data_IF_395632790658
#
_entry.id   IF_395632790658
#
_cell.length_a   1.000
_cell.length_b   1.000
_cell.length_c   1.000
_cell.angle_alpha   90.00
_cell.angle_beta   90.00
_cell.angle_gamma   90.00
#
_symmetry.space_group_name_H-M   'P 1'
#
loop_
_entity.id
_entity.type
_entity.pdbx_description
1 polymer ?
#
# COMPACT_ATOMS: atom_id res chain seq x y z
N UNK A 1 25.11 -10.49 18.42
CA UNK A 1 24.42 -9.35 16.78
C UNK A 1 24.28 -10.35 15.85
N UNK A 2 23.31 -10.51 14.91
CA UNK A 2 23.04 -10.40 13.86
C UNK A 2 22.39 -9.84 13.17
N UNK A 3 22.70 -9.49 11.60
CA UNK A 3 22.51 -8.63 10.90
C UNK A 3 21.66 -9.50 9.40
N UNK A 4 20.94 -8.93 9.14
CA UNK A 4 20.12 -9.83 7.95
C UNK A 4 19.88 -8.31 6.89
N UNK A 5 20.03 -8.78 5.88
CA UNK A 5 19.10 -7.64 4.73
C UNK A 5 17.73 -8.36 5.01
N UNK A 6 17.00 -7.53 4.61
CA UNK A 6 15.39 -7.57 5.08
C UNK A 6 14.55 -7.19 3.64
N UNK A 7 13.06 -7.49 3.70
CA UNK A 7 12.27 -7.22 2.55
C UNK A 7 12.50 -7.15 1.29
N UNK A 8 11.89 -5.52 0.78
CA UNK A 8 12.04 -5.09 -0.54
C UNK A 8 13.11 -5.01 -0.94
N UNK A 9 14.57 -5.11 -0.28
CA UNK A 9 15.48 -5.12 -1.58
C UNK A 9 15.85 -6.34 -1.54
N UNK A 10 15.56 -7.53 -0.67
CA UNK A 10 15.83 -9.12 -1.41
C UNK A 10 14.86 -9.39 -1.80
N UNK A 11 13.54 -9.18 -1.92
CA UNK A 11 12.63 -9.40 -3.19
C UNK A 11 12.87 -8.77 -4.33
N UNK A 12 13.32 -7.25 -4.61
CA UNK A 12 14.14 -6.83 -5.64
C UNK A 12 15.21 -7.57 -6.62
N UNK A 13 15.78 -8.08 -5.38
CA UNK A 13 17.43 -9.10 -5.90
C UNK A 13 16.47 -9.64 -6.81
N UNK A 14 15.80 -10.70 -6.26
CA UNK A 14 14.91 -12.54 -6.58
C UNK A 14 14.34 -11.64 -7.95
N UNK A 15 13.42 -10.40 -7.92
CA UNK A 15 12.52 -10.07 -9.78
C UNK A 15 13.87 -9.16 -10.38
N UNK A 16 15.19 -9.59 -10.31
CA UNK A 16 15.83 -8.72 -10.88
C UNK A 16 15.53 -7.33 -11.18
N UNK A 17 14.76 -6.91 -10.28
CA UNK A 17 14.83 -4.95 -10.38
C UNK A 17 15.92 -4.52 -9.34
N UNK A 18 16.37 -2.97 -10.43
CA UNK A 18 17.56 -2.47 -9.35
C UNK A 18 16.71 -1.61 -8.27
N UNK A 19 17.35 -2.07 -7.00
CA UNK A 19 17.00 -1.32 -5.79
C UNK A 19 17.95 -0.61 -5.43
N UNK A 20 17.53 0.71 -4.93
CA UNK A 20 18.38 1.67 -3.99
C UNK A 20 18.67 1.58 -2.56
N UNK A 21 17.66 1.65 -1.72
CA UNK A 21 17.20 1.03 -0.53
C UNK A 21 17.76 -0.27 0.04
N UNK A 22 17.93 -0.47 1.03
CA UNK A 22 19.04 -1.17 1.84
C UNK A 22 18.30 -1.64 3.33
N UNK A 23 16.90 -1.97 3.75
CA UNK A 23 16.47 -2.08 5.46
C UNK A 23 17.10 -3.20 5.90
N UNK A 24 17.85 -3.04 6.97
CA UNK A 24 18.62 -4.03 8.13
C UNK A 24 17.77 -4.50 9.15
N UNK A 25 17.42 -5.51 9.31
CA UNK A 25 17.22 -6.18 11.14
C UNK A 25 18.29 -6.67 11.69
N UNK A 26 18.20 -6.08 12.90
CA UNK A 26 19.24 -6.75 14.05
C UNK A 26 18.45 -7.67 14.66
N UNK A 27 19.12 -8.97 15.14
CA UNK A 27 18.80 -9.98 15.96
C UNK A 27 19.99 -10.07 17.02
N UNK A 28 19.19 -9.92 18.39
CA UNK A 28 20.05 -10.26 19.48
C UNK A 28 20.74 -9.07 20.06
N UNK A 29 20.35 -7.73 19.71
CA UNK A 29 21.27 -6.58 20.35
C UNK A 29 19.65 -5.49 21.14
N UNK A 30 20.29 -4.76 21.57
CA UNK A 30 19.84 -3.73 22.28
C UNK A 30 19.77 -2.08 21.72
N UNK A 31 18.82 -1.30 21.98
CA UNK A 31 18.97 -0.18 21.63
C UNK A 31 20.75 0.85 21.93
N UNK A 32 20.92 0.37 23.32
CA UNK A 32 22.01 1.05 23.93
C UNK A 32 23.50 0.46 23.62
N UNK A 33 23.11 -1.13 22.48
CA UNK A 33 24.40 -1.76 22.30
C UNK A 33 24.44 -1.06 20.51
N UNK A 34 23.58 -0.43 19.84
CA UNK A 34 23.26 0.12 18.68
C UNK A 34 24.28 1.31 18.81
N UNK A 35 24.00 1.99 19.32
CA UNK A 35 24.07 3.52 20.22
C UNK A 35 25.76 3.50 20.64
N UNK A 36 26.17 2.82 21.17
CA UNK A 36 27.76 1.95 21.62
C UNK A 36 28.50 2.22 20.39
N UNK A 37 27.84 1.23 18.94
CA UNK A 37 28.44 1.16 17.94
C UNK A 37 28.31 2.59 17.00
N UNK A 38 27.86 3.76 17.24
CA UNK A 38 28.12 4.74 16.94
C UNK A 38 26.67 4.83 15.76
N UNK A 39 25.66 3.91 15.96
CA UNK A 39 24.31 3.71 15.12
C UNK A 39 23.66 5.30 15.79
N UNK A 40 23.11 5.92 15.42
CA UNK A 40 22.38 7.20 15.54
C UNK A 40 20.77 6.48 15.24
N UNK A 41 20.28 7.03 16.22
CA UNK A 41 18.70 6.88 16.28
C UNK A 41 18.29 7.55 15.41
N UNK A 42 17.04 7.34 14.84
CA UNK A 42 15.14 8.32 14.31
C UNK A 42 14.48 7.21 14.77
N UNK A 43 13.49 8.65 14.19
CA UNK A 43 12.70 8.13 14.16
C UNK A 43 11.87 8.13 16.01
N UNK A 44 10.86 8.64 15.93
CA UNK A 44 9.60 8.98 17.36
C UNK A 44 9.41 7.78 18.16
N UNK A 45 8.13 6.92 17.35
CA UNK A 45 7.43 5.82 17.97
C UNK A 45 8.31 4.46 17.73
N UNK A 46 8.88 4.33 16.53
CA UNK A 46 9.90 3.03 16.70
C UNK A 46 11.27 3.13 16.36
N UNK A 47 12.32 2.38 17.28
CA UNK A 47 13.81 2.98 16.85
C UNK A 47 14.31 2.34 15.89
N UNK A 48 14.60 3.23 14.32
CA UNK A 48 15.48 3.04 13.74
C UNK A 48 16.69 3.72 13.82
N UNK A 49 17.67 2.92 13.25
CA UNK A 49 19.02 3.28 13.42
C UNK A 49 19.75 3.96 12.27
N UNK A 50 20.54 4.92 11.83
CA UNK A 50 21.34 5.23 10.60
C UNK A 50 22.66 4.51 10.90
N UNK A 51 22.98 3.58 10.34
CA UNK A 51 24.72 2.99 10.53
C UNK A 51 25.88 4.57 10.12
N UNK A 52 26.57 4.28 10.87
CA UNK A 52 27.44 5.71 11.10
C UNK A 52 28.29 6.28 9.37
N UNK A 53 28.10 5.30 8.64
CA UNK A 53 28.97 5.63 7.75
C UNK A 53 28.13 5.82 6.25
N UNK A 54 27.39 4.16 6.03
CA UNK A 54 26.39 4.06 5.54
C UNK A 54 25.04 5.18 5.14
N UNK A 55 24.78 5.59 6.42
CA UNK A 55 23.63 5.66 6.69
C UNK A 55 21.90 5.24 6.01
N UNK A 56 21.99 3.72 5.81
CA UNK A 56 21.53 2.76 5.72
C UNK A 56 20.80 2.58 6.77
N UNK A 57 19.60 2.20 6.54
CA UNK A 57 18.36 2.07 7.79
C UNK A 57 18.36 0.13 8.42
N UNK A 58 18.47 0.36 9.70
CA UNK A 58 18.78 -0.56 10.36
C UNK A 58 17.89 -0.83 11.56
N UNK A 59 17.28 -1.59 11.52
CA UNK A 59 16.07 -1.94 12.54
C UNK A 59 16.16 -2.78 13.64
N UNK A 60 16.01 -2.78 15.10
CA UNK A 60 16.02 -3.84 15.52
C UNK A 60 14.52 -4.61 15.38
N UNK A 61 14.86 -6.49 15.11
CA UNK A 61 14.01 -7.39 15.14
C UNK A 61 12.74 -7.07 16.51
N UNK A 62 11.85 -7.56 15.72
CA UNK A 62 10.46 -6.85 17.12
C UNK A 62 9.30 -7.57 16.63
N UNK A 63 8.80 -7.91 17.67
CA UNK A 63 7.11 -8.46 17.53
C UNK A 63 6.33 -6.74 17.92
N UNK A 64 5.04 -7.24 17.17
CA UNK A 64 3.71 -5.81 17.27
C UNK A 64 2.83 -6.12 17.96
N UNK A 65 2.08 -5.86 18.69
CA UNK A 65 0.53 -6.45 19.59
C UNK A 65 0.14 -5.58 19.28
N UNK A 66 -1.03 -5.80 19.32
CA UNK A 66 -2.49 -4.65 18.76
C UNK A 66 -3.17 -4.63 20.27
N UNK A 67 -2.91 -3.33 21.02
CA UNK A 67 -3.51 -3.02 22.28
C UNK A 67 -4.74 -2.51 22.36
N UNK A 68 -5.02 -1.52 21.15
CA UNK A 68 -6.56 -0.96 20.61
C UNK A 68 -6.69 -0.44 19.39
N UNK A 69 -7.74 -0.19 18.65
CA UNK A 69 -8.03 0.03 17.54
C UNK A 69 -7.56 1.68 17.08
N UNK A 70 -6.62 1.24 15.90
CA UNK A 70 -6.10 2.31 15.52
C UNK A 70 -4.76 2.40 15.24
N UNK A 71 -3.89 3.89 14.91
CA UNK A 71 -2.30 3.69 14.77
C UNK A 71 -1.50 4.13 15.89
N UNK A 72 -1.95 4.35 16.91
CA UNK A 72 -1.64 4.24 18.31
C UNK A 72 -2.01 2.83 18.84
N UNK A 73 -3.00 2.21 18.89
CA UNK A 73 -3.06 0.57 19.29
C UNK A 73 -2.13 -0.31 19.25
N UNK A 74 -1.01 0.10 18.76
CA UNK A 74 0.12 -1.44 19.13
C UNK A 74 1.48 -0.88 20.17
N UNK A 75 1.84 -2.00 21.02
CA UNK A 75 3.18 -1.82 21.49
C UNK A 75 3.95 -2.88 20.40
N UNK A 76 4.65 -2.43 20.49
CA UNK A 76 6.24 -2.84 20.31
C UNK A 76 7.01 -3.42 20.94
N UNK A 77 7.52 -4.82 21.00
CA UNK A 77 8.44 -5.16 21.71
C UNK A 77 9.72 -5.28 21.11
N UNK A 78 10.74 -5.09 21.31
CA UNK A 78 12.01 -4.87 20.72
C UNK A 78 12.69 -5.72 22.11
N UNK A 79 13.09 -6.59 21.67
CA UNK A 79 14.04 -7.71 22.99
C UNK A 79 15.25 -8.34 22.18
N UNK A 80 16.71 -8.25 22.61
CA UNK A 80 17.09 -9.40 21.66
C UNK A 80 17.09 -10.68 21.71
N UNK A 81 15.72 -11.17 22.55
CA UNK A 81 15.55 -12.62 22.29
C UNK A 81 14.28 -12.74 20.98
N UNK A 82 14.10 -11.62 20.13
CA UNK A 82 13.28 -11.91 19.50
C UNK A 82 13.93 -12.05 18.05
N UNK A 83 13.55 -13.04 17.40
CA UNK A 83 14.16 -13.72 16.53
C UNK A 83 13.58 -13.50 14.96
N UNK A 84 14.76 -13.49 13.85
CA UNK A 84 14.34 -13.15 12.51
C UNK A 84 13.00 -13.84 11.93
N UNK A 85 12.66 -15.03 12.28
CA UNK A 85 11.47 -15.51 12.00
C UNK A 85 10.41 -14.79 12.66
N UNK A 86 10.18 -14.51 13.21
CA UNK A 86 9.26 -13.71 14.27
C UNK A 86 9.12 -12.27 13.60
N UNK A 87 10.23 -11.43 13.76
CA UNK A 87 10.22 -10.65 12.60
C UNK A 87 9.77 -10.39 11.44
N UNK A 88 9.84 -11.46 10.93
CA UNK A 88 9.40 -11.99 9.37
C UNK A 88 7.65 -11.98 9.79
N UNK A 89 7.01 -12.85 10.63
CA UNK A 89 5.82 -13.35 10.36
C UNK A 89 5.06 -11.96 10.72
N UNK A 90 5.41 -10.39 11.74
CA UNK A 90 4.46 -9.88 11.45
C UNK A 90 4.74 -8.82 10.12
N UNK A 91 5.08 -8.84 8.98
CA UNK A 91 4.91 -8.32 7.61
C UNK A 91 4.09 -8.44 6.69
N UNK A 92 3.77 -7.77 6.09
CA UNK A 92 2.34 -7.41 5.56
C UNK A 92 2.45 -8.20 4.44
N UNK A 93 3.40 -9.49 3.39
CA UNK A 93 3.43 -9.88 2.44
C UNK A 93 4.20 -11.02 2.32
N UNK A 94 4.20 -11.89 1.94
CA UNK A 94 5.10 -13.60 1.93
C UNK A 94 6.67 -12.89 0.75
N UNK A 95 6.49 -12.01 0.26
CA UNK A 95 7.91 -11.57 -0.62
C UNK A 95 8.51 -10.66 -0.12
N UNK A 96 7.66 -9.75 1.14
CA UNK A 96 8.33 -8.75 1.94
C UNK A 96 8.86 -9.32 2.78
N UNK A 97 9.05 -10.72 3.27
CA UNK A 97 9.03 -11.81 4.74
C UNK A 97 10.05 -12.65 4.35
N UNK A 98 11.02 -12.00 3.29
CA UNK A 98 12.16 -12.85 3.39
C UNK A 98 13.35 -11.96 3.54
N UNK A 99 14.42 -12.70 4.11
CA UNK A 99 15.89 -12.45 4.99
C UNK A 99 16.81 -12.78 4.07
N UNK A 100 17.94 -12.10 4.16
CA UNK A 100 19.08 -12.56 3.85
C UNK A 100 20.13 -12.51 4.90
N UNK A 101 21.27 -13.35 5.06
CA UNK A 101 22.02 -13.36 6.40
C UNK A 101 23.61 -12.54 5.61
N UNK A 102 24.92 -12.50 6.44
CA UNK A 102 25.59 -11.95 6.17
C UNK A 102 26.53 -13.00 4.79
N UNK A 103 26.06 -14.95 4.89
CA UNK A 103 26.98 -15.74 4.24
C UNK A 103 26.05 -15.68 2.77
N UNK A 104 25.11 -14.68 2.98
CA UNK A 104 24.15 -14.97 1.52
C UNK A 104 23.02 -15.86 1.69
N UNK A 105 23.02 -16.60 2.53
CA UNK A 105 21.63 -17.69 2.45
C UNK A 105 20.42 -17.14 2.97
N UNK A 106 19.36 -17.58 2.41
CA UNK A 106 17.72 -16.90 2.48
C UNK A 106 17.41 -17.62 3.43
N UNK A 107 16.47 -16.69 4.56
CA UNK A 107 15.54 -17.33 5.84
C UNK A 107 14.35 -16.76 4.78
N UNK A 108 13.32 -18.10 4.64
CA UNK A 108 12.23 -17.85 4.48
C UNK A 108 11.28 -18.65 4.59
N UNK A 109 10.61 -18.39 6.12
CA UNK A 109 9.69 -19.39 6.69
C UNK A 109 8.17 -19.62 6.24
N UNK A 110 7.99 -18.23 5.11
CA UNK A 110 6.92 -18.10 4.69
C UNK A 110 6.57 -18.46 3.73
N UNK A 111 7.63 -18.69 2.55
CA UNK A 111 7.49 -18.85 1.31
C UNK A 111 7.47 -18.02 0.06
N UNK A 112 8.34 -16.84 0.83
CA UNK A 112 7.76 -15.59 -0.38
C UNK A 112 8.46 -15.75 -1.24
N UNK A 113 9.73 -16.89 -1.67
CA UNK A 113 10.28 -16.97 -2.67
C UNK A 113 9.16 -17.80 -4.11
N UNK A 114 8.80 -18.60 -3.07
CA UNK A 114 8.13 -19.23 -4.00
C UNK A 114 6.83 -18.48 -4.66
N UNK A 115 6.61 -17.58 -3.54
CA UNK A 115 5.16 -16.70 -4.37
C UNK A 115 5.63 -15.71 -5.19
N UNK A 116 6.99 -15.26 -4.75
CA UNK A 116 7.85 -14.47 -6.33
C UNK A 116 7.64 -15.46 -7.30
N UNK A 117 8.02 -16.76 -7.11
CA UNK A 117 7.93 -17.23 -8.50
C UNK A 117 6.80 -17.67 -9.16
N UNK A 118 6.16 -17.85 -8.61
CA UNK A 118 4.29 -18.10 -8.83
C UNK A 118 3.19 -16.81 -9.16
N UNK A 119 3.93 -15.41 -8.94
CA UNK A 119 3.80 -13.62 -9.30
C UNK A 119 2.28 -13.99 -8.55
N UNK A 120 2.39 -14.24 -6.91
CA UNK A 120 1.08 -14.21 -5.94
C UNK A 120 1.91 -12.82 -4.67
N UNK A 121 1.42 -12.44 -4.67
CA UNK A 121 0.46 -11.81 -3.47
C UNK A 121 0.26 -11.91 -2.27
N UNK A 122 0.74 -12.53 -1.19
CA UNK A 122 0.02 -13.40 -0.15
C UNK A 122 0.36 -12.62 1.21
N UNK A 123 -0.69 -12.41 1.70
CA UNK A 123 -0.07 -11.82 3.22
C UNK A 123 0.28 -13.14 4.10
N UNK A 124 1.37 -12.39 4.90
CA UNK A 124 2.00 -13.55 6.07
C UNK A 124 1.25 -14.35 7.20
N UNK A 125 0.70 -13.67 7.81
CA UNK A 125 -0.28 -14.34 9.14
C UNK A 125 -1.32 -13.56 9.41
N UNK A 126 -1.65 -14.09 9.88
CA UNK A 126 -3.05 -13.36 10.34
C UNK A 126 -3.25 -11.75 11.12
N UNK A 127 -1.41 -11.48 11.49
CA UNK A 127 -0.98 -10.41 12.01
C UNK A 127 -1.24 -9.26 10.66
N UNK A 128 -1.67 -9.97 9.82
CA UNK A 128 -2.19 -8.95 8.79
C UNK A 128 -3.45 -7.98 8.95
N UNK A 129 -4.35 -8.25 9.58
CA UNK A 129 -5.32 -7.86 10.46
C UNK A 129 -5.00 -6.57 11.06
N UNK A 130 -3.86 -6.83 12.03
CA UNK A 130 -3.75 -5.74 13.04
C UNK A 130 -3.53 -4.35 12.38
N UNK A 131 -3.06 -4.26 10.67
CA UNK A 131 -2.69 -2.86 10.53
C UNK A 131 -3.79 -2.71 9.17
N UNK A 132 -4.99 -2.25 9.48
CA UNK A 132 -5.62 -2.02 8.04
C UNK A 132 -5.19 -0.99 6.59
N UNK A 133 -3.90 -0.77 7.30
CA UNK A 133 -3.07 0.24 6.16
C UNK A 133 -2.34 -0.89 4.72
N UNK A 134 -2.70 -2.22 5.33
CA UNK A 134 -1.89 -3.25 4.96
C UNK A 134 -2.61 -3.64 3.66
N UNK A 135 -3.83 -3.20 3.58
CA UNK A 135 -4.61 -3.32 2.34
C UNK A 135 -4.37 -2.45 1.38
N UNK A 136 -4.36 -1.25 2.04
CA UNK A 136 -3.53 -0.14 0.76
C UNK A 136 -1.86 -0.69 -0.09
N UNK A 137 -1.55 -1.17 0.75
CA UNK A 137 0.00 -1.34 0.57
C UNK A 137 -0.13 -2.81 -0.28
N UNK A 138 -0.98 -4.02 -0.01
CA UNK A 138 -1.37 -4.59 -1.20
C UNK A 138 -1.81 -4.12 -2.29
N UNK A 139 -2.88 -3.42 -2.43
CA UNK A 139 -3.15 -2.63 -3.53
C UNK A 139 -2.33 -1.96 -4.74
N UNK A 140 -0.98 -0.93 -3.51
CA UNK A 140 -0.27 -0.47 -4.18
C UNK A 140 1.25 -1.41 -4.79
N UNK A 141 1.26 -2.58 -4.17
CA UNK A 141 2.23 -3.64 -4.37
C UNK A 141 1.74 -4.50 -5.46
N UNK A 142 0.05 -4.73 -5.61
CA UNK A 142 -0.44 -5.07 -7.24
C UNK A 142 -0.10 -3.98 -8.40
N UNK A 143 -0.79 -2.74 -8.24
CA UNK A 143 -0.03 -1.80 -9.23
C UNK A 143 1.03 -1.62 -9.70
N UNK A 144 2.12 -1.64 -8.78
CA UNK A 144 3.46 -1.96 -8.93
C UNK A 144 4.24 -3.32 -9.89
N UNK A 145 3.67 -4.26 -9.30
CA UNK A 145 4.31 -5.49 -10.30
C UNK A 145 2.94 -6.13 -11.21
N UNK A 146 1.75 -5.60 -11.49
CA UNK A 146 0.87 -5.37 -12.32
C UNK A 146 1.66 -6.22 -13.49
N UNK A 147 2.79 -4.92 -14.08
CA UNK A 147 3.35 -5.45 -15.74
C UNK A 147 4.20 -6.75 -15.44
N UNK A 148 4.71 -7.46 -14.08
CA UNK A 148 5.28 -8.46 -14.20
C UNK A 148 4.31 -9.85 -13.65
N UNK A 149 3.18 -9.50 -14.02
CA UNK A 149 2.19 -10.35 -14.03
C UNK A 149 1.51 -10.84 -12.39
N UNK A 150 1.80 -10.25 -11.37
CA UNK A 150 1.04 -10.85 -9.98
C UNK A 150 -0.36 -10.38 -9.76
N UNK A 151 -0.90 -11.49 -9.48
CA UNK A 151 -2.02 -11.53 -8.67
C UNK A 151 -2.41 -11.34 -7.35
N UNK A 152 -3.37 -11.25 -6.90
CA UNK A 152 -3.33 -11.22 -5.25
C UNK A 152 -4.00 -12.49 -5.06
N UNK A 153 -3.52 -13.22 -3.81
CA UNK A 153 -4.21 -14.96 -3.70
C UNK A 153 -5.39 -14.65 -2.92
N UNK A 154 -6.15 -15.77 -3.35
CA UNK A 154 -7.90 -15.68 -2.79
C UNK A 154 -8.10 -15.03 -1.39
N UNK A 155 -7.66 -16.29 -0.59
CA UNK A 155 -7.20 -16.11 1.04
C UNK A 155 -7.06 -14.54 1.34
N UNK A 156 -6.13 -13.95 0.92
CA UNK A 156 -5.92 -12.22 1.42
C UNK A 156 -6.35 -11.86 0.42
N UNK A 157 -7.12 -11.72 -0.44
CA UNK A 157 -8.39 -10.98 -1.33
C UNK A 157 -9.99 -11.06 0.08
N UNK A 158 -9.75 -12.53 0.34
CA UNK A 158 -10.91 -12.58 1.18
C UNK A 158 -10.77 -11.71 2.60
N UNK A 159 -9.78 -12.01 3.29
CA UNK A 159 -9.18 -11.69 4.05
C UNK A 159 -9.55 -9.61 4.20
N UNK A 160 -8.96 -9.00 3.06
CA UNK A 160 -9.23 -7.92 3.10
C UNK A 160 -10.53 -7.17 3.36
N UNK A 161 -11.02 -8.32 2.18
CA UNK A 161 -13.05 -8.23 2.67
C UNK A 161 -13.54 -8.25 3.86
N UNK A 162 -12.92 -8.89 4.48
CA UNK A 162 -13.51 -9.40 5.69
C UNK A 162 -13.19 -8.16 6.81
N UNK A 163 -11.68 -7.64 6.75
CA UNK A 163 -11.46 -5.90 7.11
C UNK A 163 -12.31 -5.25 6.80
N UNK A 164 -12.45 -4.77 5.93
CA UNK A 164 -13.47 -4.26 5.17
C UNK A 164 -14.69 -3.95 5.82
N UNK A 165 -15.07 -5.20 5.87
CA UNK A 165 -16.59 -5.69 6.09
C UNK A 165 -17.15 -5.41 8.00
N UNK A 166 -15.77 -5.19 8.64
CA UNK A 166 -15.78 -5.26 10.06
C UNK A 166 -15.54 -3.63 9.96
N UNK A 167 -15.20 -3.08 9.43
CA UNK A 167 -15.29 -1.42 10.02
C UNK A 167 -13.51 -0.93 10.26
N UNK A 168 -12.68 -1.63 9.87
CA UNK A 168 -11.16 -1.63 10.52
C UNK A 168 -10.88 -0.63 9.91
N UNK A 169 -11.01 -0.37 8.57
CA UNK A 169 -10.57 0.49 7.40
C UNK A 169 -11.32 1.91 7.45
N UNK A 170 -11.99 1.99 8.51
CA UNK A 170 -12.70 3.78 9.04
C UNK A 170 -11.64 4.13 10.60
N UNK A 171 -11.30 3.40 10.49
CA UNK A 171 -9.91 3.57 11.61
C UNK A 171 -8.95 4.24 11.42
N UNK A 172 -8.51 3.97 9.69
CA UNK A 172 -7.17 4.70 9.13
C UNK A 172 -7.50 6.51 8.87
N UNK A 173 -5.97 6.78 9.84
CA UNK A 173 -5.42 7.86 9.88
C UNK A 173 -5.39 8.66 8.22
N UNK A 174 -5.88 9.87 7.66
CA UNK A 174 -5.81 10.22 6.74
C UNK A 174 -4.38 10.33 5.57
N UNK A 175 -3.59 10.93 6.81
CA UNK A 175 -2.04 10.61 6.27
C UNK A 175 -1.50 9.78 5.78
N UNK A 176 -1.85 8.20 6.37
CA UNK A 176 -1.02 6.78 6.19
C UNK A 176 -2.26 6.36 4.45
N UNK A 177 -3.68 6.90 4.43
CA UNK A 177 -4.48 6.70 3.42
C UNK A 177 -3.94 7.34 2.24
N UNK A 178 -3.50 8.75 2.56
CA UNK A 178 -2.66 9.51 1.23
C UNK A 178 -1.36 9.36 1.05
N UNK A 179 -0.51 9.08 1.49
CA UNK A 179 0.69 8.80 1.60
C UNK A 179 0.87 6.87 0.88
N UNK A 180 0.12 6.00 0.72
CA UNK A 180 -0.17 4.96 -0.02
C UNK A 180 -0.35 5.21 -0.99
N UNK A 181 -1.64 6.29 -1.12
CA UNK A 181 -2.14 6.58 -2.55
C UNK A 181 -1.68 7.52 -3.77
N UNK A 182 -0.76 8.38 -2.56
CA UNK A 182 0.26 9.31 -3.50
C UNK A 182 1.28 7.95 -4.22
N UNK A 183 1.82 7.12 -3.51
CA UNK A 183 3.17 6.46 -3.51
C UNK A 183 2.41 5.54 -5.07
N UNK A 184 1.10 5.50 -5.21
CA UNK A 184 0.63 4.23 -5.76
C UNK A 184 0.56 5.27 -7.08
N UNK A 185 0.06 6.66 -7.06
CA UNK A 185 -0.09 7.72 -8.15
C UNK A 185 1.18 7.83 -8.79
N UNK A 186 2.10 8.20 -7.92
CA UNK A 186 3.56 8.42 -8.69
C UNK A 186 4.67 6.85 -9.13
N UNK A 187 3.79 5.69 -8.65
CA UNK A 187 3.97 4.74 -9.37
C UNK A 187 3.51 3.93 -10.78
N UNK A 188 3.43 2.74 -11.09
CA UNK A 188 3.01 2.43 -12.49
C UNK A 188 1.87 1.58 -12.22
N UNK A 189 0.87 1.32 -13.43
CA UNK A 189 -0.40 0.77 -13.39
C UNK A 189 -1.23 1.39 -12.05
N UNK A 190 -1.43 2.62 -11.79
CA UNK A 190 -2.16 3.08 -10.86
C UNK A 190 -3.83 2.65 -10.58
N UNK A 191 -4.00 2.64 -12.18
CA UNK A 191 -5.47 2.16 -12.07
C UNK A 191 -5.55 0.93 -11.16
N UNK A 192 -4.86 0.02 -11.16
CA UNK A 192 -4.82 -1.14 -10.58
C UNK A 192 -5.44 -1.08 -9.13
N UNK A 193 -4.47 -0.26 -8.47
CA UNK A 193 -4.69 0.21 -7.23
C UNK A 193 -5.80 0.85 -6.61
N UNK A 194 -6.66 1.51 -7.60
CA UNK A 194 -8.31 1.76 -6.91
C UNK A 194 -8.99 0.43 -7.80
N UNK A 195 -9.03 -0.23 -9.13
CA UNK A 195 -9.39 -1.46 -8.97
C UNK A 195 -9.22 -2.78 -7.59
N UNK A 196 -8.62 -2.81 -7.59
CA UNK A 196 -7.88 -3.37 -6.40
C UNK A 196 -8.90 -3.51 -4.80
N UNK A 197 -8.61 -1.78 -4.36
CA UNK A 197 -9.35 -1.26 -3.25
C UNK A 197 -10.81 -1.62 -3.73
N UNK A 198 -11.64 -1.41 -4.87
CA UNK A 198 -13.12 -1.18 -5.68
C UNK A 198 -13.38 -3.25 -5.42
N UNK A 199 -12.40 -4.09 -5.42
CA UNK A 199 -12.71 -5.29 -5.31
C UNK A 199 -12.75 -5.97 -4.11
N UNK A 200 -12.07 -5.13 -3.10
CA UNK A 200 -12.28 -5.80 -1.80
C UNK A 200 -12.80 -4.59 -0.84
N UNK A 201 -13.63 -4.18 -1.57
CA UNK A 201 -14.40 -2.77 -0.84
C UNK A 201 -14.16 -1.28 -0.32
N UNK A 202 -12.54 -1.04 0.23
CA UNK A 202 -12.36 -0.38 0.43
C UNK A 202 -12.46 0.77 -0.11
N UNK A 203 -12.53 1.12 -1.57
CA UNK A 203 -12.75 2.45 -2.47
C UNK A 203 -13.93 2.70 -1.97
N UNK A 204 -15.03 2.15 -1.19
CA UNK A 204 -16.57 2.33 -1.07
C UNK A 204 -15.88 3.56 0.20
N UNK A 205 -15.38 3.41 0.66
CA UNK A 205 -14.65 3.57 2.58
C UNK A 205 -13.89 4.65 2.27
N UNK A 206 -13.23 4.62 1.40
CA UNK A 206 -11.66 5.66 1.76
C UNK A 206 -11.70 6.79 0.29
N UNK A 207 -13.07 6.37 -0.89
CA UNK A 207 -12.75 7.48 -1.77
C UNK A 207 -14.21 7.32 -2.23
N UNK A 208 -15.24 7.16 -1.58
CA UNK A 208 -16.87 7.18 -2.59
C UNK A 208 -17.51 7.70 -3.10
N UNK A 209 -16.05 8.78 -3.08
CA UNK A 209 -16.92 9.69 -4.41
C UNK A 209 -16.15 9.15 -6.07
N UNK A 210 -15.22 8.32 -5.88
CA UNK A 210 -14.88 7.26 -6.74
C UNK A 210 -15.11 6.73 -7.39
N UNK A 211 -15.76 5.67 -5.84
CA UNK A 211 -16.35 4.60 -5.95
C UNK A 211 -17.82 4.79 -7.06
N UNK A 212 -18.41 5.83 -6.33
CA UNK A 212 -19.55 6.34 -7.35
C UNK A 212 -20.12 6.63 -8.52
N UNK A 213 -18.71 6.50 -9.32
CA UNK A 213 -18.57 6.78 -10.38
C UNK A 213 -19.29 5.27 -11.16
N UNK A 214 -18.61 4.26 -10.63
CA UNK A 214 -19.18 3.08 -11.43
C UNK A 214 -20.50 2.43 -11.32
N UNK A 215 -20.83 2.79 -12.73
CA UNK A 215 -22.10 1.59 -13.35
C UNK A 215 -23.01 3.60 -13.43
N UNK A 216 -22.53 4.21 -13.69
CA UNK A 216 -22.69 5.76 -14.21
C UNK A 216 -22.91 5.78 -15.45
N UNK A 217 -23.83 6.04 -16.61
CA UNK A 217 -24.24 5.96 -17.31
C UNK A 217 -23.87 7.42 -18.57
N UNK A 218 -22.88 6.81 -19.62
CA UNK A 218 -22.41 8.34 -20.08
C UNK A 218 -22.92 7.99 -21.73
N UNK A 219 -22.69 9.51 -22.01
CA UNK A 219 -23.38 8.82 -23.99
C UNK A 219 -22.00 7.69 -24.62
N UNK A 220 -23.04 6.72 -25.39
CA UNK A 220 -22.01 6.15 -25.82
C UNK A 220 -21.50 7.01 -27.24
N UNK A 221 -21.84 7.99 -27.69
CA UNK A 221 -21.56 8.65 -29.16
C UNK A 221 -20.26 9.45 -28.44
N UNK A 222 -19.96 9.60 -27.38
CA UNK A 222 -18.61 10.30 -26.91
C UNK A 222 -17.80 9.27 -26.13
N UNK A 223 -18.57 8.52 -25.36
CA UNK A 223 -17.81 7.51 -24.64
C UNK A 223 -17.76 6.25 -24.65
N UNK A 224 -17.47 5.43 -25.51
CA UNK A 224 -17.79 4.30 -26.00
C UNK A 224 -17.71 3.10 -24.32
N UNK A 225 -17.06 3.19 -24.00
CA UNK A 225 -17.00 2.70 -22.74
C UNK A 225 -18.42 2.39 -22.10
N UNK A 226 -19.01 3.49 -22.21
CA UNK A 226 -20.31 4.00 -21.57
C UNK A 226 -20.51 4.12 -19.78
N UNK A 227 -19.14 3.60 -19.20
CA UNK A 227 -19.40 3.45 -17.51
C UNK A 227 -18.35 4.51 -16.95
N UNK A 228 -19.04 5.77 -16.36
CA UNK A 228 -18.06 6.65 -16.08
C UNK A 228 -17.00 6.31 -15.21
N UNK A 229 -16.85 5.32 -14.43
CA UNK A 229 -16.01 5.01 -13.72
C UNK A 229 -14.74 4.36 -14.83
N UNK A 230 -15.51 3.51 -15.34
CA UNK A 230 -14.22 2.82 -16.20
C UNK A 230 -13.49 4.05 -17.10
N UNK A 231 -13.97 4.88 -17.46
CA UNK A 231 -13.76 6.14 -18.19
C UNK A 231 -12.76 6.84 -17.64
N UNK A 232 -12.91 7.18 -16.54
CA UNK A 232 -12.04 7.67 -15.33
C UNK A 232 -10.60 6.97 -15.11
N UNK A 233 -10.65 5.67 -15.23
CA UNK A 233 -9.57 4.59 -15.35
C UNK A 233 -8.93 4.72 -16.20
N UNK A 234 -10.01 4.64 -17.78
CA UNK A 234 -8.69 4.99 -19.28
C UNK A 234 -8.00 6.02 -18.77
N UNK A 235 -8.87 7.38 -18.07
CA UNK A 235 -8.17 8.33 -18.22
C UNK A 235 -7.00 8.60 -17.56
N UNK A 236 -6.82 7.61 -16.15
CA UNK A 236 -6.10 7.82 -15.31
C UNK A 236 -4.43 6.96 -16.06
N UNK A 237 -5.04 6.26 -16.70
CA UNK A 237 -3.77 5.19 -17.54
C UNK A 237 -3.07 5.84 -18.75
N UNK A 238 -3.67 7.27 -19.66
CA UNK A 238 -3.72 7.55 -20.23
C UNK A 238 -2.79 8.92 -19.50
N UNK A 239 -3.06 9.44 -18.40
CA UNK A 239 -2.28 10.25 -17.81
C UNK A 239 -0.93 9.84 -17.21
N UNK A 240 -1.26 8.82 -16.74
CA UNK A 240 0.23 8.12 -16.36
C UNK A 240 1.10 7.85 -17.39
N UNK A 241 0.75 7.52 -18.85
CA UNK A 241 1.97 8.03 -20.12
C UNK A 241 1.81 9.22 -20.67
N UNK A 242 1.87 9.97 -20.43
CA UNK A 242 1.81 11.45 -20.82
C UNK A 242 2.59 12.21 -19.21
N UNK A 243 2.16 12.14 -18.27
CA UNK A 243 3.06 12.83 -16.89
C UNK A 243 3.59 11.78 -15.87
N UNK A 244 4.37 12.01 -15.33
CA UNK A 244 5.00 11.69 -14.10
C UNK A 244 4.73 12.59 -12.76
N UNK A 245 3.82 13.58 -13.04
CA UNK A 245 3.49 14.41 -11.77
C UNK A 245 2.16 13.83 -11.09
N UNK A 246 2.50 13.50 -10.06
CA UNK A 246 1.45 12.97 -9.14
C UNK A 246 -0.17 13.81 -9.35
N UNK A 247 0.11 15.49 -9.50
CA UNK A 247 -1.15 15.89 -9.49
C UNK A 247 -1.97 15.99 -10.72
N UNK A 248 -1.09 15.67 -12.06
CA UNK A 248 -1.73 15.35 -12.73
C UNK A 248 -2.66 14.28 -13.16
N UNK A 249 -2.23 13.21 -12.50
CA UNK A 249 -2.78 12.22 -12.44
C UNK A 249 -3.66 11.92 -11.05
N UNK A 250 -3.60 13.01 -10.07
CA UNK A 250 -4.90 13.20 -9.51
C UNK A 250 -6.04 14.04 -9.80
N UNK A 251 -5.38 15.04 -10.81
CA UNK A 251 -6.44 15.55 -11.58
C UNK A 251 -7.26 14.52 -12.40
N UNK A 252 -6.26 13.76 -13.33
CA UNK A 252 -7.24 12.69 -14.24
C UNK A 252 -8.32 11.31 -13.47
N UNK A 253 -7.80 11.56 -12.30
CA UNK A 253 -8.59 10.12 -11.28
C UNK A 253 -9.86 10.98 -10.64
N UNK A 254 -10.10 12.74 -10.77
CA UNK A 254 -10.88 13.35 -10.04
C UNK A 254 -11.87 14.63 -11.04
N UNK A 255 -11.77 14.69 -12.18
CA UNK A 255 -11.89 15.79 -13.24
C UNK A 255 -14.07 15.24 -13.29
N UNK A 256 -14.06 13.51 -13.33
CA UNK A 256 -15.32 13.90 -13.17
C UNK A 256 -15.98 13.19 -12.20
N UNK A 257 -15.86 13.87 -10.89
CA UNK A 257 -16.85 13.13 -9.76
C UNK A 257 -17.71 13.72 -10.10
N UNK A 258 -18.37 14.84 -10.36
CA UNK A 258 -19.41 15.31 -10.00
C UNK A 258 -20.43 14.40 -11.18
N UNK A 259 -20.19 13.67 -11.93
CA UNK A 259 -21.35 12.94 -12.52
C UNK A 259 -21.94 11.84 -11.95
N UNK A 260 -20.51 11.32 -10.48
CA UNK A 260 -21.59 10.61 -10.03
C UNK A 260 -22.90 10.57 -9.30
N UNK A 261 -22.76 11.93 -9.12
CA UNK A 261 -24.16 13.03 -8.46
C UNK A 261 -25.51 13.38 -9.55
N UNK A 262 -25.25 13.08 -10.49
CA UNK A 262 -26.01 13.05 -11.35
C UNK A 262 -27.24 13.11 -11.05
N UNK A 263 -28.67 13.87 -10.75
CA UNK A 263 -30.08 13.08 -10.73
C UNK A 263 -30.14 11.49 -12.22
N UNK A 264 -31.05 10.62 -11.75
CA UNK A 264 -31.18 9.64 -12.23
C UNK A 264 -32.23 10.07 -13.55
N UNK A 265 -32.99 10.87 -14.07
CA UNK A 265 -34.11 11.63 -14.67
C UNK A 265 -33.04 12.36 -15.92
N UNK A 266 -31.79 12.65 -15.37
CA UNK A 266 -30.87 13.46 -16.47
C UNK A 266 -29.70 12.39 -17.06
N UNK A 267 -29.55 11.58 -16.46
CA UNK A 267 -28.21 10.48 -17.74
C UNK A 267 -29.41 10.08 -19.09
N UNK A 268 -28.35 9.48 -19.50
CA UNK A 268 -26.91 9.27 -19.43
C UNK A 268 -26.46 10.84 -19.86
N UNK A 269 -26.84 12.31 -19.56
CA UNK A 269 -26.18 13.46 -19.59
C UNK A 269 -25.89 14.08 -18.25
N UNK A 270 -24.64 14.32 -17.91
CA UNK A 270 -24.22 15.29 -16.99
C UNK A 270 -24.16 16.75 -17.06
N UNK A 271 -25.66 17.73 -17.46
CA UNK A 271 -25.21 18.69 -17.11
C UNK A 271 -24.81 19.83 -15.62
N UNK A 272 -23.89 20.17 -15.39
CA UNK A 272 -22.94 21.14 -14.63
C UNK A 272 -22.57 20.04 -13.81
N UNK A 273 -21.69 18.67 -14.15
CA UNK A 273 -20.92 17.97 -13.31
C UNK A 273 -19.86 18.86 -12.94
N UNK A 274 -18.79 19.57 -13.98
CA UNK A 274 -17.40 19.99 -13.52
C UNK A 274 -18.00 20.94 -11.74
N UNK A 275 -18.89 21.78 -11.43
CA UNK A 275 -19.46 22.07 -10.97
C UNK A 275 -19.66 21.58 -9.48
N UNK A 276 -20.33 20.70 -9.46
CA UNK A 276 -20.50 19.66 -8.58
C UNK A 276 -18.70 18.89 -8.38
N UNK A 277 -18.37 18.44 -9.61
CA UNK A 277 -16.84 17.92 -9.32
C UNK A 277 -16.08 19.08 -8.62
N UNK A 278 -16.03 20.17 -8.64
CA UNK A 278 -15.10 21.24 -7.73
C UNK A 278 -15.72 21.60 -6.34
N UNK A 279 -16.61 20.75 -6.08
CA UNK A 279 -17.11 20.19 -4.48
C UNK A 279 -17.11 19.66 -4.14
N UNK A 280 -16.86 18.21 -4.71
CA UNK A 280 -16.65 17.05 -4.58
C UNK A 280 -15.07 16.89 -4.17
N UNK A 281 -14.30 17.31 -5.18
CA UNK A 281 -12.73 17.91 -4.79
C UNK A 281 -11.87 18.21 -3.42
N UNK A 282 -12.73 19.72 -3.35
CA UNK A 282 -12.59 19.90 -2.05
C UNK A 282 -12.90 19.16 -0.66
N UNK A 283 -13.93 18.44 -0.99
CA UNK A 283 -13.97 17.53 0.70
C UNK A 283 -13.31 15.97 0.43
N UNK A 284 -12.66 15.67 -1.00
CA UNK A 284 -11.73 14.77 -0.82
C UNK A 284 -10.37 15.52 -0.37
N UNK A 285 -9.81 16.62 -0.81
CA UNK A 285 -8.94 17.68 -0.56
C UNK A 285 -8.63 18.01 1.48
N UNK A 286 -9.73 18.11 1.82
CA UNK A 286 -10.32 18.39 3.23
C UNK A 286 -10.26 16.67 3.97
N UNK A 287 -10.24 15.74 3.63
CA UNK A 287 -10.62 14.37 4.44
C UNK A 287 -8.93 14.00 4.08
N UNK A 288 -8.52 14.19 2.95
CA UNK A 288 -7.12 13.56 2.96
C UNK A 288 -6.27 14.96 2.56
N UNK A 289 -4.98 14.77 3.25
CA UNK A 289 -3.81 16.28 3.40
C UNK A 289 -3.04 16.11 2.43
#
# INVERSE_FOLDING_TARGET
MQVYLVGGAVRDEQLGIPHRERDWCVVGASPGELEALGYQRVGKDFPVFLHPDTKEEYALARTERKTAPGYHGFDFYCSPDVSIEEDLQRRDLTINAIARDADGQLIDPWGGSADIENRVLRHVSDAFTEDPVRILRVARFAARFAHLGFTIAGETMSLMHSMVDNGEVDALVPDRVWRETELALAGSNSRVYFEVLRSCGALRVLFPEVDALFGVPQPEQWHPEVDTGLHVMMVLDQAERLSADVEVRFAALTHDLGKGNTPKSQLPSHPGHELRGCKLIRTVAERLP
#
